data_IF_865656434506
#
_entry.id   IF_865656434506
#
_cell.length_a   1.000
_cell.length_b   1.000
_cell.length_c   1.000
_cell.angle_alpha   90.00
_cell.angle_beta   90.00
_cell.angle_gamma   90.00
#
_symmetry.space_group_name_H-M   'P 1'
#
loop_
_entity.id
_entity.type
_entity.pdbx_description
1 polymer ?
#
# COMPACT_ATOMS: atom_id res chain seq x y z
N UNK A 1 -19.05 27.70 -3.86
CA UNK A 1 -18.45 26.01 -4.82
C UNK A 1 -17.92 25.90 -3.85
N UNK A 2 -17.36 24.86 -3.55
CA UNK A 2 -16.49 24.59 -2.31
C UNK A 2 -15.41 24.01 -3.33
N UNK A 3 -14.37 24.67 -2.34
CA UNK A 3 -13.20 24.92 -3.03
C UNK A 3 -12.30 23.14 -3.25
N UNK A 4 -12.18 23.16 -4.52
CA UNK A 4 -11.54 21.78 -4.49
C UNK A 4 -9.64 21.85 -4.06
N UNK A 5 -9.26 21.03 -3.46
CA UNK A 5 -7.97 20.87 -2.53
C UNK A 5 -7.21 19.65 -3.38
N UNK A 6 -5.94 19.52 -3.89
CA UNK A 6 -5.40 18.50 -4.36
C UNK A 6 -4.67 17.71 -2.74
N UNK A 7 -5.40 16.13 -2.71
CA UNK A 7 -4.52 15.32 -1.77
C UNK A 7 -3.29 15.91 -1.56
N UNK A 8 -2.72 15.16 -2.30
CA UNK A 8 -1.20 15.23 -2.51
C UNK A 8 -0.34 16.27 -1.72
N UNK A 9 -1.21 17.35 -2.20
CA UNK A 9 -0.72 19.11 -1.66
C UNK A 9 -1.12 19.38 -0.23
N UNK A 10 -2.18 18.40 0.23
CA UNK A 10 -3.11 19.22 1.75
C UNK A 10 -2.87 18.43 2.39
N UNK A 11 -2.06 17.21 2.55
CA UNK A 11 -1.65 16.23 3.42
C UNK A 11 -0.22 15.92 3.47
N UNK A 12 0.77 16.93 3.73
CA UNK A 12 1.69 16.24 4.08
C UNK A 12 2.67 15.71 5.30
N UNK A 13 2.01 15.85 5.93
CA UNK A 13 2.31 15.33 7.77
C UNK A 13 0.98 14.25 8.09
N UNK A 14 1.49 13.28 9.18
CA UNK A 14 0.55 12.39 9.52
C UNK A 14 -0.47 13.13 10.62
N UNK A 15 -0.17 14.45 11.33
CA UNK A 15 -0.62 14.87 12.02
C UNK A 15 -2.12 15.56 11.18
N UNK A 16 -1.77 16.59 9.86
CA UNK A 16 -2.64 16.88 9.46
C UNK A 16 -3.59 15.83 8.67
N UNK A 17 -3.58 14.59 8.62
CA UNK A 17 -4.37 13.83 7.85
C UNK A 17 -5.20 13.21 9.38
N UNK A 18 -4.30 13.13 10.23
CA UNK A 18 -4.91 12.70 11.67
C UNK A 18 -6.19 13.38 12.42
N UNK A 19 -5.74 14.52 11.86
CA UNK A 19 -6.78 15.90 12.53
C UNK A 19 -7.71 15.76 11.77
N UNK A 20 -8.16 15.97 10.36
CA UNK A 20 -8.30 15.93 9.55
C UNK A 20 -9.75 15.00 9.29
N UNK A 21 -9.16 13.58 9.40
CA UNK A 21 -10.15 12.78 9.24
C UNK A 21 -10.54 11.77 11.15
N UNK A 22 -9.67 12.39 11.76
CA UNK A 22 -9.93 11.71 13.55
C UNK A 22 -9.73 10.42 13.07
N UNK A 23 -8.03 10.14 12.60
CA UNK A 23 -7.94 8.78 12.71
C UNK A 23 -6.21 9.21 13.82
N UNK A 24 -6.69 7.66 14.55
CA UNK A 24 -5.73 7.34 15.77
C UNK A 24 -4.87 5.98 15.01
N UNK A 25 -3.46 6.07 15.33
CA UNK A 25 -2.61 5.35 15.32
C UNK A 25 -3.01 4.03 16.50
N UNK A 26 -2.48 3.13 16.13
CA UNK A 26 -2.51 2.04 16.98
C UNK A 26 -1.30 0.90 16.76
N UNK A 27 -1.05 0.34 18.45
CA UNK A 27 0.21 -0.47 18.13
C UNK A 27 0.07 -2.14 18.30
N UNK A 28 -1.63 -1.81 18.92
CA UNK A 28 -2.33 -3.30 19.21
C UNK A 28 -1.48 -4.13 18.45
N UNK A 29 -0.60 -5.37 18.37
CA UNK A 29 0.20 -6.14 17.32
C UNK A 29 -1.02 -7.03 16.97
N UNK A 30 -2.50 -6.81 17.46
CA UNK A 30 -3.66 -7.75 17.37
C UNK A 30 -4.81 -6.62 15.84
N UNK A 31 -4.29 -5.82 15.94
CA UNK A 31 -4.97 -4.80 14.71
C UNK A 31 -4.53 -4.90 13.53
N UNK A 32 -2.99 -5.31 13.33
CA UNK A 32 -2.16 -5.68 11.92
C UNK A 32 -1.29 -6.93 12.22
N UNK A 33 -2.34 -8.27 12.54
CA UNK A 33 -1.49 -9.54 12.59
C UNK A 33 -1.27 -9.94 11.30
N UNK A 34 -1.68 -9.87 10.20
CA UNK A 34 -1.13 -10.28 8.45
C UNK A 34 0.20 -9.66 8.97
N UNK A 35 0.80 -8.63 9.44
CA UNK A 35 2.43 -8.03 9.17
C UNK A 35 3.51 -8.87 10.34
N UNK A 36 2.25 -9.56 11.29
CA UNK A 36 3.68 -10.14 12.32
C UNK A 36 4.09 -11.70 11.49
N UNK A 37 5.41 -11.43 12.70
CA UNK A 37 6.24 -12.64 11.79
C UNK A 37 5.77 -13.87 11.82
N UNK A 38 4.52 -14.10 12.85
CA UNK A 38 3.83 -15.47 12.79
C UNK A 38 3.04 -15.72 11.86
N UNK A 39 2.59 -14.76 11.45
CA UNK A 39 1.36 -14.91 9.83
C UNK A 39 2.68 -14.99 8.55
N UNK A 40 3.67 -14.28 9.25
CA UNK A 40 4.36 -14.68 7.59
C UNK A 40 4.87 -15.86 7.73
N UNK A 41 5.28 -16.61 8.89
CA UNK A 41 5.63 -17.59 9.08
C UNK A 41 4.50 -18.67 8.14
N UNK A 42 3.70 -18.51 8.32
CA UNK A 42 2.50 -19.29 7.71
C UNK A 42 2.48 -19.45 6.21
N UNK A 43 3.13 -18.26 5.43
CA UNK A 43 2.60 -18.00 3.92
C UNK A 43 4.22 -18.64 3.56
N UNK A 44 3.98 -19.87 2.57
CA UNK A 44 5.19 -20.51 1.95
C UNK A 44 5.88 -19.98 1.02
N UNK A 45 6.69 -19.25 0.04
CA UNK A 45 7.08 -19.09 -0.90
C UNK A 45 7.87 -20.55 -1.84
N UNK A 46 7.21 -20.19 -3.01
CA UNK A 46 7.49 -21.47 -3.53
C UNK A 46 8.80 -21.39 -4.48
N UNK A 47 9.84 -22.27 -4.81
CA UNK A 47 11.05 -22.10 -5.01
C UNK A 47 11.17 -20.79 -6.20
N UNK A 48 10.00 -21.37 -7.47
CA UNK A 48 9.90 -20.41 -8.56
C UNK A 48 9.90 -19.02 -8.26
N UNK A 49 8.98 -18.56 -7.21
CA UNK A 49 8.54 -17.13 -6.53
C UNK A 49 9.64 -16.48 -6.41
N UNK A 50 10.35 -17.13 -5.20
CA UNK A 50 11.79 -17.03 -4.70
C UNK A 50 12.69 -16.38 -5.81
N UNK A 51 12.99 -17.10 -7.28
CA UNK A 51 13.50 -17.08 -7.58
C UNK A 51 13.42 -15.77 -8.89
N UNK A 52 12.07 -15.56 -9.01
CA UNK A 52 11.43 -14.66 -9.37
C UNK A 52 11.77 -13.52 -8.62
N UNK A 53 11.68 -12.92 -7.40
CA UNK A 53 12.01 -12.22 -6.52
C UNK A 53 13.26 -11.61 -6.73
N UNK A 54 13.85 -13.02 -6.54
CA UNK A 54 15.35 -12.42 -6.72
C UNK A 54 16.06 -11.86 -8.21
N UNK A 55 15.47 -12.38 -8.96
CA UNK A 55 15.61 -11.29 -10.19
C UNK A 55 15.14 -9.98 -10.68
N UNK A 56 13.55 -10.09 -9.97
CA UNK A 56 13.60 -8.42 -9.74
C UNK A 56 14.42 -7.40 -8.90
N UNK A 57 14.52 -8.38 -7.53
CA UNK A 57 15.57 -7.42 -7.41
C UNK A 57 16.62 -6.93 -7.90
N UNK A 58 17.10 -8.33 -8.14
CA UNK A 58 18.67 -8.43 -9.59
C UNK A 58 18.45 -6.59 -10.30
N UNK A 59 17.11 -6.67 -11.09
CA UNK A 59 16.86 -5.78 -12.33
C UNK A 59 16.44 -4.76 -11.94
N UNK A 60 16.25 -4.47 -10.47
CA UNK A 60 15.78 -3.03 -9.78
C UNK A 60 17.57 -2.59 -9.35
N UNK A 61 17.83 -3.01 -8.76
CA UNK A 61 18.94 -2.67 -8.73
C UNK A 61 20.14 -2.55 -9.47
N UNK A 62 19.99 -2.89 -10.55
CA UNK A 62 20.73 -2.65 -12.10
C UNK A 62 20.29 -1.12 -12.30
N UNK A 63 19.10 -1.11 -12.35
CA UNK A 63 18.28 0.34 -13.14
C UNK A 63 18.47 1.56 -12.05
N UNK A 64 18.44 1.50 -11.02
CA UNK A 64 18.80 2.11 -9.68
C UNK A 64 20.28 2.44 -9.37
N UNK A 65 21.01 1.92 -10.03
CA UNK A 65 22.47 2.54 -9.88
C UNK A 65 22.84 3.30 -10.56
N UNK A 66 21.96 3.51 -11.90
CA UNK A 66 22.24 4.63 -13.20
C UNK A 66 21.65 6.50 -12.39
N UNK A 67 20.86 5.73 -11.44
CA UNK A 67 20.46 7.53 -10.78
C UNK A 67 18.59 6.99 -9.82
N UNK A 68 17.87 7.91 -9.20
CA UNK A 68 16.80 8.09 -9.16
C UNK A 68 15.99 7.23 -10.14
N UNK A 69 15.12 6.44 -9.77
CA UNK A 69 14.13 5.93 -10.41
C UNK A 69 12.47 6.87 -10.41
N UNK A 70 11.67 6.83 -11.58
CA UNK A 70 10.61 7.48 -11.35
C UNK A 70 9.69 6.23 -10.80
N UNK A 71 8.44 7.49 -10.24
CA UNK A 71 7.55 6.43 -9.70
C UNK A 71 6.40 5.41 -11.13
N UNK A 72 6.79 5.78 -12.07
CA UNK A 72 6.12 4.79 -13.33
C UNK A 72 6.98 3.69 -13.02
N UNK A 73 8.69 3.81 -13.04
CA UNK A 73 9.62 3.17 -12.97
C UNK A 73 9.31 1.87 -11.94
N UNK A 74 9.38 2.71 -11.06
CA UNK A 74 9.30 1.42 -9.55
C UNK A 74 7.55 0.99 -9.23
N UNK A 75 6.85 1.27 -9.82
CA UNK A 75 5.21 0.26 -9.89
C UNK A 75 5.73 -0.58 -10.79
N UNK A 76 6.06 0.14 -12.50
CA UNK A 76 6.42 -1.45 -13.78
C UNK A 76 7.66 -2.63 -12.83
N UNK A 77 8.70 -2.28 -12.17
CA UNK A 77 9.77 -2.93 -11.84
C UNK A 77 9.63 -3.86 -11.06
N UNK A 78 8.79 -3.04 -9.89
CA UNK A 78 8.49 -3.47 -8.38
C UNK A 78 7.13 -4.12 -8.10
N UNK A 79 6.32 -3.12 -8.35
CA UNK A 79 4.91 -3.39 -7.92
C UNK A 79 4.22 -3.86 -8.46
N UNK A 80 3.92 -4.09 -9.65
CA UNK A 80 3.47 -4.67 -10.54
C UNK A 80 3.56 -5.98 -10.64
N UNK A 81 4.76 -7.30 -10.88
CA UNK A 81 5.04 -8.17 -10.76
C UNK A 81 4.84 -8.30 -9.12
N UNK A 82 5.35 -7.88 -8.21
CA UNK A 82 4.26 -8.02 -6.64
C UNK A 82 2.65 -8.58 -6.41
N UNK A 83 2.42 -7.66 -7.67
CA UNK A 83 0.20 -7.58 -7.33
C UNK A 83 -0.03 -8.76 -8.07
N UNK A 84 0.88 -9.14 -9.23
CA UNK A 84 0.93 -10.09 -9.64
C UNK A 84 0.89 -11.76 -9.53
N UNK A 85 2.09 -11.60 -8.42
CA UNK A 85 2.70 -12.85 -7.84
C UNK A 85 1.97 -13.53 -6.43
N UNK A 86 1.53 -11.96 -5.98
CA UNK A 86 0.13 -11.80 -4.66
C UNK A 86 -1.52 -12.49 -5.13
N UNK A 87 -1.70 -12.56 -6.69
CA UNK A 87 -2.58 -13.31 -6.71
C UNK A 87 -3.62 -11.69 -7.26
N UNK A 88 -3.57 -10.45 -7.19
CA UNK A 88 -4.26 -9.53 -7.55
C UNK A 88 -4.34 -9.31 -8.45
N UNK A 89 -4.00 -9.62 -9.59
CA UNK A 89 -4.35 -9.93 -10.86
C UNK A 89 -5.31 -10.50 -11.49
N UNK A 90 -5.77 -11.76 -11.00
CA UNK A 90 -6.44 -12.68 -10.41
C UNK A 90 -8.07 -12.85 -10.26
N UNK A 91 -9.25 -13.53 -10.82
CA UNK A 91 -10.65 -13.14 -9.70
C UNK A 91 -10.29 -13.58 -8.80
N UNK A 92 -10.97 -13.19 -7.78
CA UNK A 92 -11.93 -12.04 -7.74
C UNK A 92 -11.45 -11.00 -7.75
N UNK A 93 -9.84 -10.48 -7.45
CA UNK A 93 -9.47 -9.05 -7.87
C UNK A 93 -9.27 -8.11 -8.88
N UNK A 94 -9.84 -7.07 -8.89
CA UNK A 94 -9.54 -6.02 -10.14
C UNK A 94 -8.68 -5.14 -9.69
N UNK A 95 -7.70 -4.93 -10.57
CA UNK A 95 -6.47 -3.42 -10.55
C UNK A 95 -7.32 -2.53 -10.96
N UNK A 96 -7.36 -1.03 -10.36
CA UNK A 96 -7.50 -0.05 -11.48
C UNK A 96 -6.24 0.94 -11.37
N UNK A 97 -5.64 0.94 -12.19
CA UNK A 97 -4.75 2.57 -12.22
C UNK A 97 -4.36 3.53 -11.74
N UNK A 98 -4.03 4.25 -11.90
CA UNK A 98 -4.43 5.75 -11.97
C UNK A 98 -6.13 6.27 -11.19
N UNK A 99 -6.81 5.91 -10.11
CA UNK A 99 -7.96 5.65 -9.93
C UNK A 99 -8.43 7.07 -9.10
N UNK A 100 -9.24 7.89 -10.04
CA UNK A 100 -9.63 9.42 -9.08
C UNK A 100 -10.71 9.05 -7.85
N UNK A 101 -9.85 9.87 -7.12
CA UNK A 101 -10.92 9.35 -5.78
C UNK A 101 -11.39 11.50 -5.26
N UNK A 102 -12.63 11.28 -4.62
CA UNK A 102 -13.20 12.94 -4.24
C UNK A 102 -13.57 12.67 -2.82
N UNK A 103 -13.31 13.14 -1.75
CA UNK A 103 -13.73 13.61 -0.74
C UNK A 103 -13.93 14.03 -0.32
N UNK A 104 -15.50 14.68 -0.06
CA UNK A 104 -16.48 15.83 0.27
C UNK A 104 -16.51 15.76 1.70
N UNK A 105 -16.10 17.08 2.38
CA UNK A 105 -16.46 16.87 3.71
C UNK A 105 -17.45 18.70 4.01
N UNK A 106 -18.46 18.42 3.73
CA UNK A 106 -19.69 19.29 4.48
C UNK A 106 -19.55 20.12 5.48
N UNK A 107 -18.57 20.22 6.53
CA UNK A 107 -18.30 21.06 7.83
C UNK A 107 -17.72 22.11 7.24
N UNK A 108 -16.70 22.45 6.05
CA UNK A 108 -16.19 23.28 5.92
C UNK A 108 -16.29 24.06 4.02
N UNK A 109 -17.18 23.00 3.29
CA UNK A 109 -17.39 22.97 2.11
C UNK A 109 -15.89 23.29 1.49
N UNK A 110 -15.30 21.55 1.96
CA UNK A 110 -13.76 21.65 1.00
C UNK A 110 -14.05 20.18 0.27
N UNK A 111 -13.83 20.32 -1.22
CA UNK A 111 -13.47 19.06 -2.11
C UNK A 111 -12.28 18.59 -1.76
N UNK A 112 -11.64 17.51 -1.48
CA UNK A 112 -10.66 17.08 -1.64
C UNK A 112 -10.52 16.19 -3.17
N UNK A 113 -9.63 16.19 -4.43
CA UNK A 113 -9.19 15.25 -4.72
C UNK A 113 -7.80 14.90 -4.79
N UNK A 114 -8.06 13.66 -5.84
CA UNK A 114 -6.57 13.07 -5.94
C UNK A 114 -6.28 11.61 -7.00
N UNK A 115 -5.30 10.92 -6.78
CA UNK A 115 -5.29 9.67 -7.97
C UNK A 115 -4.67 8.63 -6.96
N UNK A 116 -5.29 7.68 -7.10
CA UNK A 116 -4.47 6.36 -6.60
C UNK A 116 -3.46 6.11 -7.72
N UNK A 117 -2.33 5.77 -7.41
CA UNK A 117 -1.57 5.13 -8.40
C UNK A 117 -2.00 3.47 -8.88
N UNK A 118 -1.96 2.72 -7.89
CA UNK A 118 -3.28 1.50 -8.40
C UNK A 118 -4.05 1.13 -6.77
N UNK A 119 -4.51 0.73 -7.30
CA UNK A 119 -6.66 0.60 -6.25
C UNK A 119 -6.85 -1.30 -6.24
N UNK A 120 -6.40 -1.67 -5.87
CA UNK A 120 -6.93 -3.28 -5.88
C UNK A 120 -8.98 -3.24 -5.50
N UNK A 121 -9.31 -3.81 -6.07
CA UNK A 121 -10.70 -3.91 -5.88
C UNK A 121 -11.26 -5.15 -5.93
N UNK A 122 -12.05 -5.81 -4.66
CA UNK A 122 -12.50 -7.43 -4.94
C UNK A 122 -13.75 -6.73 -4.82
N UNK A 123 -15.19 -6.96 -5.89
CA UNK A 123 -16.18 -7.17 -6.17
C UNK A 123 -16.40 -5.50 -6.15
N UNK A 124 -16.73 -4.49 -5.33
CA UNK A 124 -16.91 -2.92 -5.26
C UNK A 124 -16.48 -2.88 -3.89
N UNK A 125 -15.77 -3.78 -3.15
CA UNK A 125 -14.84 -2.74 -2.14
C UNK A 125 -13.14 -2.76 -3.01
N UNK A 126 -12.80 -1.56 -1.64
CA UNK A 126 -11.61 -1.85 -2.04
C UNK A 126 -10.65 -2.54 -0.78
N UNK A 127 -9.46 -2.89 -1.26
CA UNK A 127 -8.55 -3.74 -0.46
C UNK A 127 -7.40 -3.22 -0.40
N UNK A 128 -6.97 -3.05 -1.33
CA UNK A 128 -5.56 -2.04 -1.48
C UNK A 128 -5.01 -1.14 -2.08
N UNK A 129 -4.88 0.28 -1.58
CA UNK A 129 -3.99 1.02 -1.94
C UNK A 129 -2.46 1.04 -2.12
N UNK A 130 -1.95 1.27 -3.71
CA UNK A 130 -0.52 1.83 -3.57
C UNK A 130 -0.39 2.80 -3.56
N UNK A 131 0.75 3.76 -3.38
CA UNK A 131 1.44 4.82 -3.16
C UNK A 131 2.36 4.88 -3.73
N UNK A 132 3.12 4.95 -4.55
CA UNK A 132 4.46 4.82 -4.94
C UNK A 132 5.32 6.37 -5.07
N UNK A 133 6.58 5.97 -4.78
CA UNK A 133 7.15 7.84 -4.69
C UNK A 133 8.43 7.51 -5.27
N UNK A 134 9.16 8.38 -5.91
CA UNK A 134 10.61 8.37 -6.22
C UNK A 134 11.88 7.57 -5.59
N UNK A 135 12.68 7.30 -5.96
CA UNK A 135 13.73 6.67 -4.87
C UNK A 135 14.01 7.43 -3.83
N UNK A 136 14.54 9.13 -4.68
CA UNK A 136 15.17 9.68 -3.88
C UNK A 136 14.23 9.97 -2.37
N UNK A 137 12.86 10.04 -2.34
CA UNK A 137 11.91 10.56 -1.14
C UNK A 137 12.16 9.09 -0.78
N UNK A 138 11.63 9.67 1.16
CA UNK A 138 11.53 8.61 2.27
C UNK A 138 10.26 7.79 1.97
N UNK A 139 10.16 6.17 2.03
CA UNK A 139 8.56 5.54 1.16
C UNK A 139 7.87 6.55 2.49
N UNK A 140 8.28 6.44 3.73
CA UNK A 140 7.19 7.20 4.84
C UNK A 140 6.52 8.57 4.39
N UNK A 141 6.97 9.31 3.43
CA UNK A 141 6.27 10.49 2.98
C UNK A 141 4.97 10.53 1.97
N UNK A 142 4.91 9.28 1.70
CA UNK A 142 3.23 8.54 1.08
C UNK A 142 2.18 8.16 2.06
N UNK A 143 2.76 8.23 3.04
CA UNK A 143 1.75 7.23 4.39
C UNK A 143 0.58 8.64 4.36
N UNK A 144 0.87 10.15 4.44
CA UNK A 144 -0.51 10.76 4.76
C UNK A 144 -1.37 10.57 3.24
N UNK A 145 -1.05 10.90 2.49
CA UNK A 145 -1.22 10.76 1.07
C UNK A 145 -1.97 9.34 1.05
N UNK A 146 -1.52 8.07 1.45
CA UNK A 146 -2.24 7.17 1.33
C UNK A 146 -3.18 6.78 2.46
N UNK A 147 -3.09 7.45 3.67
CA UNK A 147 -4.25 7.29 4.63
C UNK A 147 -5.35 8.14 4.23
N UNK A 148 -5.02 9.60 3.65
CA UNK A 148 -5.99 10.41 3.07
C UNK A 148 -7.50 9.40 2.18
N UNK A 149 -6.48 9.03 1.39
CA UNK A 149 -6.68 8.15 0.13
C UNK A 149 -7.79 6.69 0.34
N UNK A 150 -7.10 6.59 1.93
CA UNK A 150 -8.37 5.28 2.66
C UNK A 150 -9.57 5.83 3.15
N UNK A 151 -8.98 7.39 3.47
CA UNK A 151 -10.51 8.21 3.55
C UNK A 151 -11.80 8.09 2.78
N UNK A 152 -11.67 8.15 1.41
CA UNK A 152 -12.60 7.99 0.39
C UNK A 152 -12.65 6.46 -0.08
N UNK A 153 -12.77 5.54 1.12
CA UNK A 153 -13.12 4.56 1.16
C UNK A 153 -14.93 4.64 1.50
N UNK A 154 -15.38 3.79 0.43
CA UNK A 154 -17.20 3.86 0.78
C UNK A 154 -17.30 3.29 2.18
N UNK A 155 -16.33 1.87 2.23
CA UNK A 155 -16.53 0.73 3.44
C UNK A 155 -15.67 0.84 4.27
N UNK A 156 -15.66 1.63 5.37
CA UNK A 156 -14.81 2.02 6.61
C UNK A 156 -14.69 1.17 7.60
N UNK A 157 -15.61 0.80 7.47
CA UNK A 157 -15.76 -0.39 9.05
C UNK A 157 -15.02 -1.94 8.53
N UNK A 158 -14.99 -1.80 6.81
CA UNK A 158 -14.05 -3.20 6.81
C UNK A 158 -12.44 -2.28 6.84
N UNK A 159 -11.26 -3.71 7.13
CA UNK A 159 -10.19 -3.55 6.87
C UNK A 159 -9.73 -3.07 5.13
N UNK A 160 -9.24 -1.59 5.22
CA UNK A 160 -8.62 -1.66 4.21
C UNK A 160 -6.63 -1.80 4.47
N UNK A 161 -6.01 -1.96 3.23
CA UNK A 161 -4.81 -2.43 3.11
C UNK A 161 -4.26 -1.55 2.18
N UNK A 162 -3.09 -0.85 2.85
CA UNK A 162 -2.06 0.20 1.90
C UNK A 162 -0.70 -0.37 2.10
N UNK A 163 -0.14 -0.29 0.58
CA UNK A 163 1.48 -0.28 0.46
C UNK A 163 2.04 0.67 0.01
N UNK A 164 2.73 1.45 0.53
CA UNK A 164 3.54 2.34 0.34
C UNK A 164 5.02 2.36 0.19
N UNK A 165 5.64 2.50 -1.33
CA UNK A 165 7.10 2.39 -1.77
C UNK A 165 7.79 3.67 -2.35
N UNK A 166 9.19 3.50 -2.02
CA UNK A 166 9.83 4.15 -2.80
C UNK A 166 11.04 3.43 -3.40
N UNK A 167 10.59 2.20 -4.12
CA UNK A 167 11.70 0.73 -4.61
C UNK A 167 12.58 0.38 -3.54
N UNK A 168 13.19 1.27 -2.37
CA UNK A 168 13.94 0.97 -1.64
C UNK A 168 13.63 0.19 -0.21
N UNK A 169 12.70 1.01 -0.14
CA UNK A 169 12.14 0.18 0.97
C UNK A 169 10.40 0.16 0.94
N UNK A 170 9.41 -0.80 1.40
CA UNK A 170 7.92 -0.82 1.54
C UNK A 170 7.39 -1.18 2.74
N UNK A 171 6.41 -0.34 3.14
CA UNK A 171 5.74 0.40 4.37
C UNK A 171 4.16 -0.34 3.92
N UNK A 172 3.78 -1.24 4.53
CA UNK A 172 2.47 -1.16 4.58
C UNK A 172 1.45 -0.56 5.78
N UNK A 173 0.39 -0.40 5.62
CA UNK A 173 -0.98 0.39 6.74
C UNK A 173 -2.10 -0.59 6.61
N UNK A 174 -2.50 -0.69 7.71
CA UNK A 174 -3.77 -1.06 7.93
C UNK A 174 -4.99 -0.38 8.14
N UNK A 175 -6.42 -0.10 8.13
CA UNK A 175 -6.81 1.47 8.31
C UNK A 175 -8.39 0.42 8.39
N UNK A 176 -8.84 0.55 9.40
CA UNK A 176 -10.36 0.55 9.73
C UNK A 176 -10.92 1.15 10.81
N UNK A 177 -12.08 1.61 10.75
CA UNK A 177 -12.80 2.62 11.08
C UNK A 177 -12.02 3.97 11.22
N UNK A 178 -11.98 4.27 12.32
CA UNK A 178 -10.78 5.58 12.93
C UNK A 178 -9.80 4.81 12.89
N UNK A 179 -9.04 3.96 12.96
CA UNK A 179 -7.66 3.45 13.46
C UNK A 179 -6.82 2.87 12.37
N UNK A 180 -5.76 3.53 12.52
CA UNK A 180 -4.52 2.83 11.45
C UNK A 180 -3.58 2.11 12.29
N UNK A 181 -2.73 1.40 11.84
CA UNK A 181 -1.52 0.96 11.97
C UNK A 181 -0.46 1.03 10.80
N UNK A 182 0.79 1.03 10.62
CA UNK A 182 1.41 1.02 10.20
C UNK A 182 2.57 -0.57 10.65
N UNK A 183 2.94 -1.13 9.79
CA UNK A 183 4.20 -2.59 9.51
C UNK A 183 5.22 -1.95 9.88
N UNK A 184 6.40 -3.30 9.98
CA UNK A 184 7.70 -2.82 9.83
C UNK A 184 8.04 -2.17 8.89
N UNK A 185 9.37 -1.72 8.64
CA UNK A 185 10.22 -1.72 7.03
C UNK A 185 10.42 -2.59 6.07
N UNK A 186 9.92 -3.34 4.93
CA UNK A 186 10.68 -3.81 4.24
C UNK A 186 12.07 -3.22 3.13
N UNK A 187 12.97 -3.77 3.43
CA UNK A 187 13.87 -3.17 2.17
C UNK A 187 14.49 -4.40 1.46
N UNK A 188 14.69 -3.82 0.24
CA UNK A 188 15.03 -4.05 -0.88
C UNK A 188 16.51 -4.59 -0.32
N UNK A 189 17.33 -4.56 0.31
CA UNK A 189 18.58 -4.38 0.85
C UNK A 189 18.96 -4.95 1.79
N UNK A 190 17.82 -5.62 2.32
CA UNK A 190 17.91 -6.56 3.10
C UNK A 190 19.10 -7.79 2.93
N UNK A 191 19.71 -8.45 4.27
CA UNK A 191 20.62 -9.23 4.13
C UNK A 191 20.24 -10.33 5.16
N UNK A 192 20.10 -11.63 5.54
CA UNK A 192 20.46 -12.60 4.13
C UNK A 192 20.00 -12.87 3.58
N UNK A 193 17.97 -13.08 3.32
CA UNK A 193 17.15 -12.97 2.93
C UNK A 193 17.03 -11.33 2.17
N UNK A 194 16.06 -12.07 0.83
CA UNK A 194 15.75 -10.77 -0.06
C UNK A 194 14.17 -10.15 0.78
N UNK A 195 14.42 -8.94 0.82
CA UNK A 195 13.50 -8.56 1.72
C UNK A 195 11.86 -8.28 0.37
N UNK A 196 12.02 -8.33 -0.18
CA UNK A 196 10.57 -8.84 -1.20
C UNK A 196 9.96 -10.03 -0.57
N UNK A 197 10.70 -11.06 -0.08
CA UNK A 197 9.93 -12.44 0.31
C UNK A 197 8.97 -11.33 1.36
N UNK A 198 9.13 -10.89 2.15
CA UNK A 198 8.35 -10.46 2.97
C UNK A 198 7.43 -9.73 2.96
N UNK A 199 8.17 -9.29 1.55
CA UNK A 199 6.65 -8.01 0.95
C UNK A 199 5.46 -8.92 0.15
N UNK A 200 5.97 -10.03 -0.63
CA UNK A 200 5.32 -10.97 -1.49
C UNK A 200 4.53 -12.27 -0.07
N UNK A 201 5.21 -12.20 0.98
CA UNK A 201 4.24 -13.48 2.11
C UNK A 201 3.25 -12.31 2.91
N UNK A 202 3.20 -10.89 3.02
CA UNK A 202 2.31 -10.14 2.98
C UNK A 202 0.87 -10.01 2.39
N UNK A 203 1.48 -9.64 1.15
CA UNK A 203 0.29 -9.16 0.16
C UNK A 203 -0.21 -10.76 -0.03
N UNK A 204 0.26 -12.01 0.23
CA UNK A 204 -0.70 -12.96 0.02
C UNK A 204 -1.12 -13.07 1.20
N UNK A 205 -0.88 -13.15 2.47
CA UNK A 205 -1.84 -12.79 3.63
C UNK A 205 -2.88 -12.03 3.71
N UNK A 206 -3.35 -10.63 2.84
CA UNK A 206 -4.04 -9.62 2.47
C UNK A 206 -5.00 -10.52 1.50
N UNK A 207 -4.30 -11.02 0.77
CA UNK A 207 -5.18 -11.14 -0.35
C UNK A 207 -5.86 -12.55 0.11
N UNK A 208 -5.10 -13.53 0.72
CA UNK A 208 -6.38 -14.80 1.81
C UNK A 208 -6.89 -14.46 2.55
N UNK A 209 -7.08 -13.10 3.11
CA UNK A 209 -8.35 -12.88 4.09
C UNK A 209 -9.46 -12.00 3.38
N UNK A 210 -9.20 -11.52 1.90
CA UNK A 210 -10.19 -11.28 1.37
C UNK A 210 -11.20 -11.91 1.10
N UNK A 211 -10.45 -13.65 0.73
CA UNK A 211 -11.48 -14.33 0.35
C UNK A 211 -11.83 -15.25 1.44
N UNK A 212 -11.58 -14.88 2.61
CA UNK A 212 -12.45 -15.99 3.40
C UNK A 212 -13.35 -15.17 4.31
N UNK A 213 -13.04 -13.72 4.01
CA UNK A 213 -14.51 -12.80 4.00
C UNK A 213 -15.77 -13.21 3.24
N UNK A 214 -15.63 -13.81 2.41
CA UNK A 214 -16.66 -14.38 1.16
C UNK A 214 -17.49 -15.85 1.34
N UNK A 215 -17.16 -16.13 2.75
CA UNK A 215 -17.92 -17.43 2.88
C UNK A 215 -18.71 -16.92 4.56
#
# INVERSE_FOLDING_TARGET
MPDTLAIAQSFLSLRQVETRFQLNPTVDPAFFAEASAAQAAQITLSPEECQTLDRIRASYRYSSAEGDLTEATVNLLLVSPLLYLAGFCDPPFRLQAEASVEIVLDDRNERYTGRIDTLVICQELWVAIVESKRTRFAASTGIPQALAYACANPDRDRPLFALVTNGDNFLFLKIQGNRYAISNDFSIYSQPENGLYGVLRLLKSIASQVEEIRV
#
